data_IF_769188869449
#
_entry.id   IF_769188869449
#
_cell.length_a   1.000
_cell.length_b   1.000
_cell.length_c   1.000
_cell.angle_alpha   90.00
_cell.angle_beta   90.00
_cell.angle_gamma   90.00
#
_symmetry.space_group_name_H-M   'P 1'
#
loop_
_entity.id
_entity.type
_entity.pdbx_description
1 polymer ?
#
# COMPACT_ATOMS: atom_id res chain seq x y z
N UNK A 1 9.25 2.91 22.19
CA UNK A 1 7.87 2.95 22.63
C UNK A 1 8.05 2.12 21.53
N UNK A 2 7.23 0.29 21.44
CA UNK A 2 6.51 -0.44 20.03
C UNK A 2 5.38 0.00 19.89
N UNK A 3 5.98 0.13 18.35
CA UNK A 3 4.15 0.26 17.75
C UNK A 3 3.25 -0.88 17.55
N UNK A 4 2.09 -0.82 18.19
CA UNK A 4 1.30 -2.22 17.47
C UNK A 4 0.43 -1.73 16.64
N UNK A 5 0.55 -2.79 15.71
CA UNK A 5 -0.35 -2.76 14.75
C UNK A 5 -1.67 -3.63 14.79
N UNK A 6 -2.47 -3.25 14.96
CA UNK A 6 -3.90 -4.28 14.93
C UNK A 6 -4.47 -4.40 13.94
N UNK A 7 -4.80 -5.44 13.82
CA UNK A 7 -6.12 -5.49 12.13
C UNK A 7 -5.39 -7.22 11.81
N UNK A 8 -6.60 -7.31 10.98
CA UNK A 8 -6.44 -9.13 9.77
C UNK A 8 -5.66 -9.09 9.27
N UNK A 9 -5.01 -10.43 8.70
CA UNK A 9 -4.12 -10.27 7.67
C UNK A 9 -4.96 -10.18 6.07
N UNK A 10 -4.64 -8.93 5.96
CA UNK A 10 -5.11 -8.01 4.69
C UNK A 10 -4.22 -7.41 3.75
N UNK A 11 -4.84 -6.89 2.95
CA UNK A 11 -4.08 -6.02 2.47
C UNK A 11 -3.56 -4.62 3.24
N UNK A 12 -4.70 -4.09 3.39
CA UNK A 12 -4.44 -2.81 4.40
C UNK A 12 -3.34 -3.31 5.68
N UNK A 13 -3.78 -3.86 6.74
CA UNK A 13 -2.50 -4.37 7.74
C UNK A 13 -1.01 -4.26 7.28
N UNK A 14 -0.97 -4.81 5.80
CA UNK A 14 0.32 -5.48 5.33
C UNK A 14 0.71 -4.08 4.67
N UNK A 15 0.02 -3.16 4.47
CA UNK A 15 0.68 -1.89 3.71
C UNK A 15 0.86 -1.08 4.87
N UNK A 16 0.65 -1.31 6.01
CA UNK A 16 1.48 -0.56 7.61
C UNK A 16 2.35 -1.25 8.13
N UNK A 17 2.38 -2.56 8.01
CA UNK A 17 3.89 -3.69 8.19
C UNK A 17 4.97 -3.00 7.50
N UNK A 18 4.73 -3.15 6.31
CA UNK A 18 5.85 -2.62 5.22
C UNK A 18 6.35 -1.51 5.28
N UNK A 19 5.51 -0.30 5.28
CA UNK A 19 6.06 0.93 6.03
C UNK A 19 6.61 1.15 7.04
N UNK A 20 6.33 -0.05 8.43
CA UNK A 20 7.06 0.04 9.48
C UNK A 20 8.25 -0.44 8.97
N UNK A 21 8.66 -1.93 8.44
CA UNK A 21 9.51 -2.61 7.71
C UNK A 21 10.87 -1.53 7.61
N UNK A 22 10.35 -0.99 6.51
CA UNK A 22 11.18 -0.28 5.76
C UNK A 22 11.75 1.43 6.34
N UNK A 23 10.98 1.62 7.23
CA UNK A 23 11.13 2.89 8.36
C UNK A 23 11.86 2.38 9.47
N UNK A 24 12.67 0.65 9.66
CA UNK A 24 13.08 0.35 10.77
C UNK A 24 12.35 0.01 12.35
N UNK A 25 11.33 0.79 12.34
CA UNK A 25 10.52 0.76 13.44
C UNK A 25 10.29 -0.51 13.84
N UNK A 26 10.59 -0.88 15.16
CA UNK A 26 9.95 -1.44 16.04
C UNK A 26 8.68 -2.16 16.32
N UNK A 27 7.67 -2.67 15.88
CA UNK A 27 6.24 -3.31 16.13
C UNK A 27 6.45 -4.31 16.50
N UNK A 28 4.62 -4.22 17.44
CA UNK A 28 4.07 -5.77 17.48
C UNK A 28 2.99 -5.65 16.39
N UNK A 29 2.68 -6.91 16.03
CA UNK A 29 1.78 -7.36 14.94
C UNK A 29 0.89 -7.88 15.78
N UNK A 30 -0.81 -7.58 15.96
CA UNK A 30 -1.48 -8.21 16.74
C UNK A 30 -3.01 -8.60 15.76
N UNK A 31 -2.89 -9.59 15.57
CA UNK A 31 -3.96 -10.07 15.05
C UNK A 31 -5.31 -10.16 15.75
N UNK A 32 -6.46 -9.37 14.31
CA UNK A 32 -7.94 -9.28 15.34
C UNK A 32 -8.49 -10.36 13.91
N UNK A 33 -9.62 -11.18 14.81
CA UNK A 33 -10.43 -12.01 13.92
C UNK A 33 -11.35 -11.19 13.60
N UNK A 34 -11.61 -11.16 12.22
CA UNK A 34 -12.83 -10.70 11.90
C UNK A 34 -14.55 -11.99 11.65
N UNK A 35 -13.63 -12.96 11.40
CA UNK A 35 -14.23 -13.95 11.84
C UNK A 35 -15.23 -14.03 13.00
N UNK A 36 -14.63 -13.92 14.22
CA UNK A 36 -14.91 -13.66 15.63
C UNK A 36 -15.53 -12.40 16.09
N UNK A 37 -15.98 -11.25 14.65
CA UNK A 37 -16.21 -10.26 14.91
C UNK A 37 -15.52 -9.31 16.41
N UNK A 38 -14.18 -9.53 16.51
CA UNK A 38 -13.12 -8.80 17.45
C UNK A 38 -13.32 -7.73 17.07
N UNK A 39 -13.36 -6.80 15.83
CA UNK A 39 -13.01 -5.80 14.92
C UNK A 39 -14.37 -4.88 15.76
N UNK A 40 -15.48 -5.15 16.32
CA UNK A 40 -16.70 -4.19 16.70
C UNK A 40 -16.36 -5.22 18.48
N UNK A 41 -15.50 -4.99 18.61
CA UNK A 41 -15.38 -5.43 20.23
C UNK A 41 -15.03 -3.69 20.85
N UNK A 42 -15.83 -3.20 22.11
CA UNK A 42 -15.83 -1.87 22.49
C UNK A 42 -14.06 -1.00 22.62
N UNK A 43 -13.75 -2.35 23.06
CA UNK A 43 -12.23 -1.95 23.04
C UNK A 43 -10.70 -1.62 21.88
N UNK A 44 -11.68 -2.69 20.73
CA UNK A 44 -11.61 -2.25 19.83
C UNK A 44 -11.00 -1.00 18.82
N UNK A 45 -12.45 -0.60 19.23
CA UNK A 45 -13.13 0.47 18.46
C UNK A 45 -12.39 1.87 18.92
N UNK A 46 -11.90 1.37 20.10
CA UNK A 46 -11.42 2.81 21.05
C UNK A 46 -9.98 3.03 20.10
N UNK A 47 -9.68 1.98 19.56
CA UNK A 47 -8.16 1.83 18.67
C UNK A 47 -7.93 2.29 16.92
N UNK A 48 -9.51 2.72 16.55
CA UNK A 48 -9.72 2.45 15.39
C UNK A 48 -9.21 3.83 14.88
N UNK A 49 -9.10 4.82 15.64
CA UNK A 49 -9.03 6.51 15.10
C UNK A 49 -7.20 6.87 15.70
N UNK A 50 -6.80 6.24 16.44
CA UNK A 50 -5.47 6.09 17.34
C UNK A 50 -4.20 6.39 16.42
N UNK A 51 -4.30 5.97 15.02
CA UNK A 51 -3.01 5.54 14.38
C UNK A 51 -2.52 4.29 14.26
N UNK A 52 -3.16 3.40 16.01
CA UNK A 52 -3.11 1.96 15.98
C UNK A 52 -3.49 0.99 15.21
N UNK A 53 -4.61 1.15 14.32
CA UNK A 53 -5.78 0.01 14.09
C UNK A 53 -5.25 0.29 12.42
N UNK A 54 -5.24 -0.58 11.97
CA UNK A 54 -5.15 -1.20 10.18
C UNK A 54 -6.19 -1.45 9.56
N UNK A 55 -7.36 -1.28 10.15
CA UNK A 55 -8.67 -1.17 9.41
C UNK A 55 -9.25 0.11 9.36
N UNK A 56 -8.90 0.63 9.50
CA UNK A 56 -8.88 2.37 9.02
C UNK A 56 -7.52 3.06 8.44
N UNK A 57 -8.07 3.59 7.39
CA UNK A 57 -6.88 4.80 6.63
C UNK A 57 -5.47 4.44 6.44
N UNK A 58 -4.81 2.63 6.13
CA UNK A 58 -3.75 2.54 6.13
C UNK A 58 -3.01 3.58 5.04
N UNK A 59 -3.55 4.25 4.49
CA UNK A 59 -2.47 5.15 3.59
C UNK A 59 -2.06 6.19 5.14
N UNK A 60 -2.81 6.98 5.41
CA UNK A 60 -2.81 7.62 6.50
C UNK A 60 -1.78 7.41 7.45
N UNK A 61 -1.89 6.29 7.79
CA UNK A 61 -0.86 5.54 9.02
C UNK A 61 0.55 5.58 8.58
N UNK A 62 0.42 5.10 6.78
CA UNK A 62 1.90 4.90 6.21
C UNK A 62 2.35 6.44 6.23
N UNK A 63 1.76 7.10 6.02
CA UNK A 63 1.90 9.03 5.85
C UNK A 63 2.42 9.29 7.19
N UNK A 64 1.69 9.44 8.55
CA UNK A 64 2.24 9.54 9.23
C UNK A 64 3.66 8.71 10.15
N UNK A 65 3.95 7.82 9.50
CA UNK A 65 5.16 6.68 9.60
C UNK A 65 6.40 7.52 9.01
N UNK A 66 5.91 7.69 7.76
CA UNK A 66 6.88 8.13 6.41
C UNK A 66 7.12 9.52 6.91
N UNK A 67 6.45 10.69 7.50
CA UNK A 67 6.74 11.51 7.64
C UNK A 67 7.61 11.85 9.22
N UNK A 68 6.87 10.89 10.37
CA UNK A 68 7.69 11.16 11.35
C UNK A 68 8.72 10.95 11.63
N UNK A 69 9.16 9.64 11.08
CA UNK A 69 10.76 9.25 10.73
C UNK A 69 11.38 9.88 9.13
N UNK A 70 10.91 10.84 8.93
CA UNK A 70 11.81 10.86 7.22
C UNK A 70 13.20 11.13 7.26
N UNK A 71 13.70 11.46 8.49
CA UNK A 71 15.39 11.48 7.90
C UNK A 71 15.73 10.37 8.41
N UNK A 72 15.47 9.01 8.66
CA UNK A 72 15.79 7.50 9.13
C UNK A 72 15.38 6.51 8.10
N UNK A 73 16.54 6.29 7.93
CA UNK A 73 16.47 4.86 6.97
C UNK A 73 16.58 5.15 5.16
N UNK A 74 15.59 5.65 5.06
CA UNK A 74 14.82 5.46 3.52
C UNK A 74 14.12 7.04 3.76
N UNK A 75 13.78 7.69 2.45
CA UNK A 75 13.12 8.79 2.65
C UNK A 75 12.14 8.39 1.39
N UNK A 76 10.73 8.40 2.01
CA UNK A 76 9.51 7.67 1.24
C UNK A 76 8.45 8.73 0.44
N UNK A 77 8.50 10.11 0.97
CA UNK A 77 7.60 10.90 0.61
C UNK A 77 8.37 11.92 -0.84
N UNK A 78 9.43 11.63 -0.73
CA UNK A 78 10.11 12.61 -1.81
C UNK A 78 10.88 13.82 -1.12
N UNK A 79 12.22 14.09 -1.34
CA UNK A 79 13.13 15.42 -0.85
C UNK A 79 12.32 16.42 -1.03
N UNK A 80 11.59 16.59 -2.36
CA UNK A 80 11.27 18.44 -2.65
C UNK A 80 9.78 18.32 -2.55
N UNK A 81 8.88 19.31 -2.47
CA UNK A 81 7.29 19.28 -3.03
C UNK A 81 6.97 18.74 -4.03
N UNK A 82 7.26 19.11 -5.17
CA UNK A 82 6.97 18.58 -6.71
C UNK A 82 7.52 16.81 -6.35
N UNK A 83 8.44 16.40 -6.18
CA UNK A 83 8.79 14.50 -5.66
C UNK A 83 7.49 14.35 -5.03
N UNK A 84 7.20 14.79 -3.56
CA UNK A 84 6.23 14.82 -2.79
C UNK A 84 4.70 14.93 -3.88
N UNK A 85 4.52 15.89 -4.33
CA UNK A 85 3.29 15.95 -5.11
C UNK A 85 3.31 14.92 -6.49
N UNK A 86 4.14 14.03 -6.76
CA UNK A 86 4.18 12.89 -7.69
C UNK A 86 3.66 11.79 -6.74
N UNK A 87 4.50 11.87 -5.18
CA UNK A 87 4.08 10.32 -4.64
C UNK A 87 2.70 10.03 -4.31
N UNK A 88 1.84 11.77 -3.72
CA UNK A 88 0.53 11.80 -3.27
C UNK A 88 0.01 11.31 -4.72
N UNK A 89 -0.02 11.74 -6.12
CA UNK A 89 -0.90 11.32 -7.37
C UNK A 89 -0.80 9.68 -7.30
N UNK A 90 0.36 9.27 -7.23
CA UNK A 90 0.13 7.81 -7.35
C UNK A 90 0.09 7.07 -6.28
N UNK A 91 -0.11 7.37 -4.90
CA UNK A 91 -1.06 6.98 -4.13
C UNK A 91 -2.47 6.96 -4.21
N UNK A 92 -2.95 8.08 -4.77
CA UNK A 92 -4.49 8.18 -5.04
C UNK A 92 -5.20 7.37 -6.22
N UNK A 93 -4.13 7.11 -7.45
CA UNK A 93 -4.14 6.49 -8.43
C UNK A 93 -4.26 5.12 -8.02
N UNK A 94 -3.40 4.77 -6.95
CA UNK A 94 -3.45 3.38 -6.53
C UNK A 94 -4.71 3.04 -5.49
N UNK A 95 -4.85 3.86 -4.65
CA UNK A 95 -6.47 4.01 -3.81
C UNK A 95 -7.85 3.78 -5.23
N UNK A 96 -7.81 4.74 -5.98
CA UNK A 96 -8.92 4.77 -6.82
C UNK A 96 -9.49 3.31 -7.87
N UNK A 97 -7.87 2.94 -8.18
CA UNK A 97 -7.93 1.65 -8.47
C UNK A 97 -7.88 0.13 -8.02
N UNK A 98 -7.33 0.06 -6.72
CA UNK A 98 -7.31 -1.33 -5.88
C UNK A 98 -8.23 -1.32 -4.85
N UNK A 99 -8.95 -0.25 -5.02
CA UNK A 99 -10.09 0.18 -3.59
C UNK A 99 -11.00 -1.13 -3.88
N UNK A 100 -11.27 -1.53 -5.02
CA UNK A 100 -11.90 -2.67 -5.60
C UNK A 100 -11.58 -4.17 -6.41
N UNK A 101 -11.27 -4.77 -5.35
CA UNK A 101 -10.41 -6.15 -6.39
C UNK A 101 -10.84 -6.14 -7.69
N UNK A 102 -10.27 -6.95 -8.80
CA UNK A 102 -10.44 -7.28 -9.86
C UNK A 102 -11.28 -8.60 -9.95
N UNK A 103 -12.50 -8.95 -9.19
CA UNK A 103 -13.58 -9.75 -9.18
C UNK A 103 -14.38 -10.18 -10.54
N UNK A 104 -14.73 -9.17 -11.08
CA UNK A 104 -15.24 -8.70 -11.70
C UNK A 104 -14.85 -8.49 -13.40
N UNK A 105 -15.60 -8.84 -14.23
CA UNK A 105 -15.16 -8.38 -15.86
C UNK A 105 -14.63 -6.81 -15.75
N UNK A 106 -15.32 -5.91 -15.06
CA UNK A 106 -14.90 -4.67 -15.45
C UNK A 106 -14.49 -4.21 -14.09
N UNK A 107 -14.00 -4.71 -13.05
CA UNK A 107 -12.71 -4.43 -12.58
C UNK A 107 -11.71 -4.39 -13.27
N UNK A 108 -11.62 -5.52 -13.99
CA UNK A 108 -10.65 -6.46 -14.32
C UNK A 108 -9.96 -5.48 -15.29
N UNK A 109 -11.22 -5.07 -16.93
CA UNK A 109 -10.65 -4.44 -17.69
C UNK A 109 -10.24 -2.82 -17.02
N UNK A 110 -10.88 -2.09 -16.23
CA UNK A 110 -10.73 -0.95 -15.59
C UNK A 110 -8.62 -0.83 -15.17
N UNK A 111 -8.77 -2.31 -14.63
CA UNK A 111 -7.29 -2.45 -14.07
C UNK A 111 -6.43 -2.58 -15.11
N UNK A 112 -6.55 -3.58 -16.15
CA UNK A 112 -5.86 -3.63 -17.40
C UNK A 112 -5.25 -2.08 -18.28
N UNK A 113 -6.57 -1.36 -18.05
CA UNK A 113 -5.70 0.43 -18.59
C UNK A 113 -5.48 1.02 -17.66
N UNK A 114 -5.38 0.80 -16.78
CA UNK A 114 -4.29 1.51 -15.52
C UNK A 114 -3.31 0.71 -15.28
N UNK A 115 -3.14 -0.55 -15.88
CA UNK A 115 -1.70 -1.39 -15.76
C UNK A 115 -1.00 -0.44 -17.18
N UNK A 116 -1.94 -0.51 -18.20
CA UNK A 116 -0.98 0.28 -20.22
C UNK A 116 -0.50 1.31 -19.49
N UNK A 117 -1.43 2.40 -18.65
CA UNK A 117 -0.83 3.77 -18.16
C UNK A 117 0.06 3.73 -16.96
N UNK A 118 0.95 2.26 -16.33
CA UNK A 118 1.68 2.12 -15.60
C UNK A 118 2.89 1.92 -16.93
N UNK A 119 2.98 0.75 -17.50
CA UNK A 119 3.87 0.35 -17.95
C UNK A 119 4.04 1.51 -18.94
N UNK A 120 3.66 2.65 -19.70
CA UNK A 120 4.29 3.78 -20.15
C UNK A 120 4.99 4.38 -19.26
N UNK A 121 4.64 4.59 -18.06
CA UNK A 121 5.05 5.71 -17.06
C UNK A 121 6.91 4.76 -16.45
N UNK A 122 6.47 3.31 -16.15
CA UNK A 122 7.72 2.68 -15.69
C UNK A 122 9.04 2.52 -16.83
N UNK A 123 8.35 2.76 -18.47
CA UNK A 123 8.97 2.91 -19.15
C UNK A 123 10.36 4.14 -19.40
N UNK A 124 9.57 5.29 -18.54
CA UNK A 124 10.45 6.02 -18.81
C UNK A 124 11.04 6.71 -17.29
N UNK A 125 10.76 5.73 -16.06
CA UNK A 125 10.85 5.97 -15.18
C UNK A 125 11.22 4.72 -13.94
N UNK A 126 12.27 4.71 -12.71
CA UNK A 126 12.61 3.50 -12.06
C UNK A 126 11.72 2.82 -11.49
N UNK A 127 10.82 3.85 -10.69
CA UNK A 127 9.47 3.43 -10.06
C UNK A 127 8.19 4.53 -10.29
N UNK A 128 7.11 4.36 -9.91
CA UNK A 128 6.04 5.17 -10.23
C UNK A 128 6.25 6.77 -9.70
N UNK A 129 7.09 7.24 -8.84
CA UNK A 129 6.97 8.76 -8.21
C UNK A 129 8.18 9.33 -9.19
N UNK A 130 9.42 8.45 -9.52
CA UNK A 130 10.56 8.77 -10.29
C UNK A 130 11.49 7.58 -9.82
N UNK A 131 12.71 8.47 -10.33
CA UNK A 131 14.03 7.66 -9.24
C UNK A 131 14.35 7.08 -8.60
N UNK A 132 13.10 7.16 -7.49
CA UNK A 132 13.51 6.41 -6.01
C UNK A 132 12.26 5.75 -5.81
N UNK A 133 12.58 4.53 -5.16
CA UNK A 133 11.23 4.10 -4.27
C UNK A 133 10.13 4.78 -3.21
N UNK A 134 9.19 4.58 -3.27
CA UNK A 134 8.47 5.62 -2.35
C UNK A 134 6.96 4.93 -1.96
N UNK A 135 6.42 5.73 -1.47
CA UNK A 135 5.18 5.41 -0.47
C UNK A 135 4.06 5.03 -1.92
N UNK A 136 4.09 5.91 -2.88
CA UNK A 136 3.84 5.35 -4.20
C UNK A 136 3.40 4.02 -4.78
N UNK A 137 5.14 3.22 -4.73
CA UNK A 137 5.28 2.03 -5.03
C UNK A 137 5.02 0.93 -4.23
N UNK A 138 5.25 0.97 -2.64
CA UNK A 138 5.03 1.02 -1.56
C UNK A 138 3.59 -0.14 -1.11
N UNK A 139 2.74 1.03 -1.51
CA UNK A 139 1.09 0.53 -1.36
C UNK A 139 0.42 -0.20 -2.31
N UNK A 140 1.04 -0.32 -3.31
CA UNK A 140 0.23 -1.66 -4.33
C UNK A 140 1.13 -3.22 -3.65
N UNK A 141 2.19 -3.15 -3.11
CA UNK A 141 2.59 -4.24 -2.12
C UNK A 141 1.90 -5.75 -2.35
N UNK A 142 0.68 -5.16 -1.32
CA UNK A 142 -0.16 -5.94 -0.87
C UNK A 142 -0.82 -6.59 -1.61
N UNK A 143 -1.33 -5.46 -2.72
CA UNK A 143 -2.54 -5.76 -3.87
C UNK A 143 -1.81 -6.68 -4.74
N UNK A 144 -0.87 -6.08 -4.95
CA UNK A 144 -0.05 -7.48 -6.38
C UNK A 144 0.00 -8.68 -6.08
N UNK A 145 0.99 -8.88 -4.35
CA UNK A 145 0.89 -9.73 -3.93
C UNK A 145 -0.07 -11.12 -3.96
N UNK A 146 -1.71 -10.49 -3.54
CA UNK A 146 -2.44 -10.85 -3.67
C UNK A 146 -3.14 -11.23 -5.27
N UNK A 147 -2.95 -10.51 -6.11
CA UNK A 147 -3.36 -10.89 -7.72
C UNK A 147 -2.83 -11.58 -8.18
N UNK A 148 -0.85 -12.02 -7.94
CA UNK A 148 -0.58 -12.75 -8.47
C UNK A 148 -0.45 -14.25 -7.63
N UNK A 149 -0.40 -14.41 -6.62
CA UNK A 149 -0.39 -15.29 -5.37
C UNK A 149 -1.65 -15.93 -5.51
N UNK A 150 -2.87 -15.51 -5.34
CA UNK A 150 -4.10 -15.65 -4.32
C UNK A 150 -5.42 -15.61 -5.76
N UNK A 151 -5.28 -15.32 -6.56
CA UNK A 151 -6.41 -14.78 -8.08
C UNK A 151 -5.98 -15.71 -9.29
N UNK A 152 -4.75 -16.16 -9.39
CA UNK A 152 -4.42 -16.82 -10.57
C UNK A 152 -4.10 -15.91 -11.60
N UNK A 153 -4.13 -14.10 -11.32
CA UNK A 153 -4.49 -13.06 -12.46
C UNK A 153 -3.09 -12.60 -12.74
N UNK A 154 -1.99 -13.68 -12.74
CA UNK A 154 -0.37 -12.72 -12.65
C UNK A 154 -0.38 -12.65 -14.36
N UNK A 155 -1.04 -12.90 -15.49
CA UNK A 155 -0.83 -12.46 -16.96
C UNK A 155 -1.27 -10.85 -16.78
N UNK A 156 -1.91 -10.40 -15.80
CA UNK A 156 -2.28 -8.97 -15.69
C UNK A 156 -0.98 -8.11 -15.22
N UNK A 157 0.15 -9.25 -14.80
CA UNK A 157 1.73 -8.12 -14.79
C UNK A 157 2.56 -8.67 -15.66
N UNK A 158 2.52 -9.66 -15.66
CA UNK A 158 3.70 -10.55 -16.68
C UNK A 158 3.29 -10.16 -18.58
N UNK A 159 2.51 -9.52 -18.93
CA UNK A 159 2.15 -9.33 -20.04
C UNK A 159 2.90 -7.77 -20.83
N UNK A 160 3.21 -7.09 -19.20
CA UNK A 160 4.04 -5.76 -19.62
C UNK A 160 5.32 -5.92 -19.04
N UNK A 161 6.21 -5.26 -19.69
CA UNK A 161 7.58 -5.45 -19.33
C UNK A 161 7.96 -4.69 -18.70
N UNK A 162 8.19 -3.50 -18.28
CA UNK A 162 8.42 -2.33 -17.14
C UNK A 162 7.52 -2.81 -15.84
N UNK A 163 6.22 -3.11 -16.02
CA UNK A 163 5.88 -3.49 -14.66
C UNK A 163 5.72 -4.92 -14.52
N UNK A 164 6.00 -6.04 -15.02
CA UNK A 164 7.25 -6.70 -14.07
C UNK A 164 7.80 -6.59 -13.94
N UNK A 165 9.05 -5.48 -13.97
CA UNK A 165 10.21 -5.91 -13.51
C UNK A 165 10.18 -4.63 -12.69
N UNK A 166 9.18 -3.40 -12.73
CA UNK A 166 8.96 -2.97 -10.92
C UNK A 166 8.12 -3.94 -10.24
#
# INVERSE_FOLDING_TARGET
>A
MVVKVYGPSCASTKRVLVCLVEKEIEFEDIPVDIFKVEQKNPEFLKLQFNFVSSLTESRAIMRYYAEKYRSQVVELLGKTIEERGVVEQWLEVEHTTFTHQPTTLHSEAKLVRVLNIYEERLSKTKYLAGDFFSLADMSHLPFLEYNVNKLEKAYLIKERKHVTAW
#
